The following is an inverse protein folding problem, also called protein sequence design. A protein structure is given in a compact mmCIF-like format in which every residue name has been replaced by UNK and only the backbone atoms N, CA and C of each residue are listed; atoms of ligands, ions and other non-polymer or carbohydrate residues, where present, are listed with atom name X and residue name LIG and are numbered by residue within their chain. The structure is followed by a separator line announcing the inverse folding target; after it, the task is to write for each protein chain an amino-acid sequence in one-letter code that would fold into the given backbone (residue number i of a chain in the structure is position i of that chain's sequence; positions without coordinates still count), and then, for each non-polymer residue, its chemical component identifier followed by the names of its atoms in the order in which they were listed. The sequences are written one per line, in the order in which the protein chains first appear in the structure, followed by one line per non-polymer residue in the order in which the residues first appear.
data_IF_228560969735
#
_entry.id   IF_228560969735
#
_cell.length_a   1.000
_cell.length_b   1.000
_cell.length_c   1.000
_cell.angle_alpha   90.00
_cell.angle_beta   90.00
_cell.angle_gamma   90.00
#
_symmetry.space_group_name_H-M   'P 1'
#
loop_
_entity.id
_entity.type
_entity.pdbx_description
1 polymer ?
#
# COMPACT_ATOMS: atom_id res chain seq x y z
N UNK A 1 -6.18 -12.73 9.55
CA UNK A 1 -7.97 -11.63 9.51
C UNK A 1 -7.64 -10.88 8.98
N UNK A 2 -9.13 -10.09 7.86
CA UNK A 2 -8.87 -8.80 7.76
C UNK A 2 -9.26 -7.61 8.22
N UNK A 3 -8.99 -7.08 8.34
CA UNK A 3 -9.84 -5.63 8.98
C UNK A 3 -9.41 -4.46 8.42
N UNK A 4 -10.04 -3.45 8.57
CA UNK A 4 -9.71 -1.59 8.22
C UNK A 4 -8.12 -1.08 8.88
N UNK A 5 -7.75 -0.80 8.00
CA UNK A 5 -6.15 0.26 8.50
C UNK A 5 -6.28 1.45 9.12
N UNK A 6 -5.82 1.45 10.23
CA UNK A 6 -5.39 3.08 10.54
C UNK A 6 -4.32 3.74 9.71
N UNK A 7 -4.86 4.79 9.12
CA UNK A 7 -3.96 5.73 8.46
C UNK A 7 -2.59 5.94 9.02
N UNK A 8 -2.91 5.99 10.77
CA UNK A 8 -1.82 6.32 11.66
C UNK A 8 -0.52 5.75 11.56
N UNK A 9 -0.11 4.22 11.21
CA UNK A 9 1.00 3.71 11.26
C UNK A 9 0.98 3.71 9.51
N UNK A 10 1.43 4.15 8.50
CA UNK A 10 1.76 3.99 7.39
C UNK A 10 3.04 3.33 6.71
N UNK A 11 4.26 3.22 7.79
CA UNK A 11 5.75 2.40 7.27
C UNK A 11 5.27 0.76 6.64
N UNK A 12 4.94 -0.10 8.00
CA UNK A 12 4.72 -1.09 7.18
C UNK A 12 3.77 -1.61 5.64
N UNK A 13 3.31 -0.78 5.77
CA UNK A 13 2.27 -0.33 4.69
C UNK A 13 2.73 -0.30 3.38
N UNK A 14 3.14 0.73 4.12
CA UNK A 14 4.03 1.54 2.63
C UNK A 14 5.31 0.26 2.30
N UNK A 15 5.71 -0.38 2.93
CA UNK A 15 7.10 -1.28 3.03
C UNK A 15 6.42 -2.47 1.79
N UNK A 16 5.26 -2.76 2.08
CA UNK A 16 4.68 -3.92 1.34
C UNK A 16 4.01 -3.65 0.32
N UNK A 17 3.29 -2.35 0.29
CA UNK A 17 3.45 -1.98 -1.22
C UNK A 17 4.49 -1.99 -2.22
N UNK A 18 5.32 -1.18 -1.61
CA UNK A 18 6.59 -1.25 -2.93
C UNK A 18 7.58 -2.33 -2.86
N UNK A 19 7.05 -3.24 -2.35
CA UNK A 19 8.10 -4.38 -2.83
C UNK A 19 6.71 -5.12 -3.62
N UNK A 20 5.84 -5.85 -3.33
CA UNK A 20 4.43 -5.96 -4.16
C UNK A 20 4.93 -5.37 -5.66
N UNK A 21 4.52 -3.86 -5.46
CA UNK A 21 4.84 -2.94 -6.81
C UNK A 21 5.54 -3.04 -7.71
N UNK A 22 7.10 -3.20 -6.84
CA UNK A 22 8.23 -3.13 -7.26
C UNK A 22 8.22 -5.23 -8.64
N UNK A 23 7.53 -6.04 -7.60
CA UNK A 23 7.27 -7.55 -8.19
C UNK A 23 6.41 -7.62 -9.60
N UNK A 24 5.06 -6.75 -9.30
CA UNK A 24 4.15 -6.57 -10.32
C UNK A 24 4.78 -6.02 -11.35
N UNK A 25 5.37 -4.98 -11.59
CA UNK A 25 5.38 -4.72 -12.93
C UNK A 25 7.16 -4.18 -12.63
N UNK A 26 7.82 -5.60 -12.93
CA UNK A 26 9.46 -4.99 -13.60
C UNK A 26 9.89 -4.56 -14.96
N UNK A 27 9.02 -4.29 -15.59
CA UNK A 27 8.80 -3.45 -16.56
C UNK A 27 9.19 -1.78 -16.82
N UNK A 28 9.02 -1.46 -15.51
CA UNK A 28 8.93 0.08 -14.61
C UNK A 28 9.67 0.13 -13.92
N UNK A 29 11.20 1.26 -13.94
CA UNK A 29 12.17 1.01 -13.10
C UNK A 29 12.08 1.34 -12.00
N UNK A 30 12.79 1.02 -11.11
CA UNK A 30 12.51 0.62 -9.70
C UNK A 30 12.40 1.86 -8.82
N UNK A 31 13.17 2.76 -9.20
CA UNK A 31 13.41 4.45 -9.37
C UNK A 31 12.25 5.13 -9.56
N UNK A 32 11.18 4.67 -10.02
CA UNK A 32 9.57 5.20 -10.32
C UNK A 32 9.28 5.31 -8.74
N UNK A 33 9.20 3.69 -8.70
CA UNK A 33 8.56 3.53 -7.34
C UNK A 33 8.81 4.11 -6.19
N UNK A 34 10.39 4.03 -5.63
CA UNK A 34 10.68 4.89 -4.55
C UNK A 34 10.44 6.84 -4.46
N UNK A 35 10.78 7.09 -6.04
CA UNK A 35 10.12 8.35 -6.22
C UNK A 35 8.92 8.80 -5.84
N UNK A 36 7.70 7.50 -5.91
CA UNK A 36 6.49 7.58 -5.81
C UNK A 36 5.82 7.39 -4.20
N UNK A 37 7.14 6.99 -3.65
CA UNK A 37 6.96 6.55 -1.75
C UNK A 37 6.15 7.98 -1.43
N UNK A 38 6.44 9.11 -1.29
CA UNK A 38 6.14 10.60 -0.77
C UNK A 38 4.60 10.39 -1.32
N UNK A 39 4.41 10.29 -2.03
CA UNK A 39 2.84 10.29 -2.78
C UNK A 39 2.04 9.63 -2.16
N UNK A 40 2.36 8.40 -2.53
CA UNK A 40 1.87 7.44 -1.89
C UNK A 40 1.39 7.35 -0.12
N UNK A 41 2.64 7.96 0.87
CA UNK A 41 2.20 8.17 2.13
C UNK A 41 1.39 8.96 2.47
N UNK A 42 1.67 10.26 1.81
CA UNK A 42 1.26 11.49 1.68
C UNK A 42 0.00 12.12 1.54
N UNK A 43 -0.65 11.19 0.00
CA UNK A 43 -1.73 11.10 -0.49
C UNK A 43 -2.40 10.30 -0.83
N UNK A 44 -2.15 9.37 -1.22
CA UNK A 44 -3.06 7.66 -1.70
C UNK A 44 -3.72 7.64 -0.58
N UNK A 45 -2.55 6.61 0.43
CA UNK A 45 -3.30 5.84 1.47
C UNK A 45 -3.75 7.03 2.38
N UNK A 46 -3.41 7.97 3.03
CA UNK A 46 -4.31 8.91 3.76
C UNK A 46 -6.03 9.04 3.34
N UNK A 47 -6.26 8.95 1.59
CA UNK A 47 -7.50 9.67 1.45
C UNK A 47 -8.10 8.06 0.40
N UNK A 48 -7.54 6.91 0.87
CA UNK A 48 -7.66 5.70 0.55
C UNK A 48 -8.36 4.72 1.72
N UNK A 49 -9.47 4.25 1.42
CA UNK A 49 -10.21 2.90 2.81
C UNK A 49 -9.11 1.95 2.42
N UNK A 50 -8.35 1.64 3.24
CA UNK A 50 -7.27 0.17 3.05
C UNK A 50 -8.26 -0.65 4.07
N UNK A 51 -7.74 -1.85 3.47
CA UNK A 51 -8.00 -2.91 4.40
C UNK A 51 -6.76 -3.91 4.80
N UNK A 52 -6.62 -4.79 5.27
CA UNK A 52 -5.10 -5.36 5.64
C UNK A 52 -5.57 -6.23 6.26
N UNK A 53 -4.76 -7.57 5.39
CA UNK A 53 -4.61 -9.03 5.60
C UNK A 53 -3.38 -9.63 6.71
N UNK A 54 -3.33 -9.38 7.92
CA UNK A 54 -2.91 -10.15 9.33
C UNK A 54 -2.63 -11.50 9.28
N UNK A 55 -1.69 -12.23 9.34
CA UNK A 55 -1.69 -13.50 10.01
C UNK A 55 -0.59 -14.05 11.11
N UNK A 56 -0.73 -14.29 11.82
CA UNK A 56 0.13 -14.43 12.86
C UNK A 56 1.37 -12.99 13.40
N UNK A 57 0.32 -11.90 13.30
CA UNK A 57 0.77 -10.99 13.62
C UNK A 57 2.00 -9.96 12.62
N UNK A 58 1.89 -10.74 11.15
CA UNK A 58 2.33 -10.35 10.26
C UNK A 58 1.29 -9.72 9.22
N UNK A 59 1.48 -8.98 8.60
CA UNK A 59 0.67 -8.18 7.42
C UNK A 59 1.47 -9.00 6.06
N UNK A 60 0.07 -9.43 5.15
CA UNK A 60 0.40 -10.52 4.24
C UNK A 60 -0.28 -10.03 2.95
N UNK A 61 -1.22 -9.06 2.91
CA UNK A 61 -1.46 -8.22 1.83
C UNK A 61 -2.41 -6.59 2.22
N UNK A 62 -2.58 -6.20 1.08
CA UNK A 62 -3.96 -5.17 1.48
C UNK A 62 -4.55 -5.41 0.53
N UNK A 63 -5.92 -3.93 0.33
CA UNK A 63 -6.33 -3.54 -0.90
C UNK A 63 -6.43 -2.25 -0.45
N UNK A 64 -6.60 -0.90 -1.50
CA UNK A 64 -6.88 0.47 -1.32
C UNK A 64 -8.03 0.63 -2.08
N UNK A 65 -9.17 1.38 -1.67
CA UNK A 65 -10.05 1.44 -2.58
C UNK A 65 -9.94 3.32 -2.01
N UNK A 66 -9.69 4.14 -3.22
CA UNK A 66 -10.12 5.30 -3.43
C UNK A 66 -11.32 5.83 -4.33
N UNK A 67 -11.91 6.71 -3.56
CA UNK A 67 -13.09 7.50 -4.10
C UNK A 67 -13.86 6.01 -4.58
N UNK A 68 -14.24 5.41 -4.04
CA UNK A 68 -14.95 3.89 -4.37
C UNK A 68 -14.82 3.59 -5.66
N UNK A 69 -13.75 4.28 -6.16
CA UNK A 69 -13.36 3.19 -7.59
C UNK A 69 -12.32 2.97 -8.07
N UNK A 70 -11.25 3.66 -7.40
CA UNK A 70 -9.59 3.29 -7.52
C UNK A 70 -9.34 2.01 -6.77
N UNK A 71 -8.38 1.08 -7.28
CA UNK A 71 -8.21 -0.11 -6.86
C UNK A 71 -6.43 0.12 -6.68
N UNK A 72 -5.95 0.26 -5.79
CA UNK A 72 -4.51 -0.10 -5.50
C UNK A 72 -3.48 -1.04 -4.56
#
# INVERSE_FOLDING_TARGET
MIRNWDANETGPLLELWLESTIHAHPFIAESYWHDSLAIVRDVYLPSAQTWVWEQDGVLKGFISVMESRFIG
#
